data_IF_574022337253
#
_entry.id   IF_574022337253
#
_cell.length_a   1.000
_cell.length_b   1.000
_cell.length_c   1.000
_cell.angle_alpha   90.00
_cell.angle_beta   90.00
_cell.angle_gamma   90.00
#
_symmetry.space_group_name_H-M   'P 1'
#
loop_
_entity.id
_entity.type
_entity.pdbx_description
1 polymer ?
#
# COMPACT_ATOMS: atom_id res chain seq x y z
N UNK A 1 15.86 -10.48 19.81
CA UNK A 1 16.08 -10.22 18.57
C UNK A 1 16.73 -9.32 18.33
N UNK A 2 18.06 -9.56 17.29
CA UNK A 2 18.90 -7.90 17.60
C UNK A 2 18.16 -6.84 17.17
N UNK A 3 18.91 -5.56 17.44
CA UNK A 3 18.45 -4.36 17.19
C UNK A 3 18.75 -3.84 15.89
N UNK A 4 17.83 -3.68 14.60
CA UNK A 4 18.09 -3.26 13.89
C UNK A 4 19.04 -1.85 13.34
N UNK A 5 18.95 -1.93 11.71
CA UNK A 5 20.66 -1.30 11.45
C UNK A 5 20.12 -0.36 10.14
N UNK A 6 20.82 0.63 9.89
CA UNK A 6 20.86 1.30 8.75
C UNK A 6 21.29 0.22 7.79
N UNK A 7 21.13 0.60 6.43
CA UNK A 7 21.93 -0.07 5.00
C UNK A 7 22.20 1.55 4.48
N UNK A 8 23.32 1.26 4.53
CA UNK A 8 23.68 2.37 3.66
C UNK A 8 25.15 1.95 2.99
N UNK A 9 25.23 1.76 1.70
CA UNK A 9 26.50 2.13 0.74
C UNK A 9 27.08 0.47 0.94
N UNK A 10 25.79 -0.20 1.20
CA UNK A 10 26.00 -2.07 0.86
C UNK A 10 26.77 -2.14 2.71
N UNK A 11 26.21 -1.74 3.37
CA UNK A 11 26.29 -1.69 5.01
C UNK A 11 25.87 -1.46 5.83
N UNK A 12 25.35 -2.80 6.70
CA UNK A 12 24.64 -2.50 8.14
C UNK A 12 25.37 -1.59 9.23
N UNK A 13 24.50 -0.31 9.28
CA UNK A 13 25.67 0.95 10.30
C UNK A 13 24.87 1.36 11.52
N UNK A 14 25.28 1.22 12.36
CA UNK A 14 24.62 1.51 13.66
C UNK A 14 24.32 3.26 13.76
N UNK A 15 23.21 3.97 14.12
CA UNK A 15 23.06 5.27 13.86
C UNK A 15 23.98 5.75 14.86
N UNK A 16 24.14 6.97 14.70
CA UNK A 16 25.37 8.21 15.06
C UNK A 16 24.69 8.63 16.28
N UNK A 17 23.54 9.15 16.35
CA UNK A 17 23.20 9.68 17.40
C UNK A 17 22.62 8.78 18.53
N UNK A 18 22.77 7.72 18.32
CA UNK A 18 22.53 6.72 19.74
C UNK A 18 20.87 6.30 20.03
N UNK A 19 20.20 7.36 19.45
CA UNK A 19 18.52 7.21 20.06
C UNK A 19 17.66 5.94 19.19
N UNK A 20 16.81 5.77 20.08
CA UNK A 20 16.19 4.23 19.61
C UNK A 20 14.76 4.12 19.82
N UNK A 21 14.19 3.73 18.99
CA UNK A 21 12.50 3.46 18.94
C UNK A 21 12.50 2.13 19.11
N UNK A 22 11.61 2.04 20.00
CA UNK A 22 11.18 0.13 20.26
C UNK A 22 9.47 0.14 19.60
N UNK A 23 10.09 -1.29 18.90
CA UNK A 23 8.51 -1.91 18.08
C UNK A 23 8.42 -3.00 18.70
N UNK A 24 6.83 -2.66 18.97
CA UNK A 24 6.26 -3.89 19.98
C UNK A 24 5.47 -5.04 19.01
N UNK A 25 5.42 -6.09 19.77
CA UNK A 25 4.31 -7.31 18.59
C UNK A 25 3.10 -6.36 19.34
N UNK A 26 2.11 -6.25 17.73
CA UNK A 26 0.97 -5.53 17.89
C UNK A 26 -0.02 -6.87 18.67
N UNK A 27 0.03 -7.98 18.42
CA UNK A 27 -1.08 -9.18 19.09
C UNK A 27 -0.71 -9.39 20.50
N UNK A 28 0.63 -8.81 21.10
CA UNK A 28 0.81 -9.05 22.53
C UNK A 28 1.12 -8.05 23.13
N UNK A 29 1.80 -6.75 22.55
CA UNK A 29 2.74 -6.11 23.29
C UNK A 29 3.78 -5.79 23.72
N UNK A 30 4.25 -7.40 23.04
CA UNK A 30 5.59 -7.93 23.89
C UNK A 30 6.73 -6.89 22.68
N UNK A 31 7.88 -6.68 23.42
CA UNK A 31 9.33 -5.74 22.26
C UNK A 31 9.37 -7.07 21.72
N UNK A 32 9.44 -6.75 20.53
CA UNK A 32 10.32 -7.49 19.51
C UNK A 32 11.52 -6.44 18.89
N UNK A 33 11.74 -5.53 18.63
CA UNK A 33 13.72 -5.15 19.05
C UNK A 33 13.48 -3.45 18.77
N UNK A 34 14.23 -2.70 18.55
CA UNK A 34 14.93 -1.83 18.45
C UNK A 34 15.03 -0.98 16.99
N UNK A 35 14.94 -0.15 16.52
CA UNK A 35 15.06 0.70 15.36
C UNK A 35 16.17 2.04 15.46
N UNK A 36 16.86 2.04 14.88
CA UNK A 36 17.60 3.36 14.70
C UNK A 36 16.77 4.68 14.80
N UNK A 37 16.70 5.66 15.68
CA UNK A 37 16.01 7.32 15.36
C UNK A 37 16.67 7.90 14.38
N UNK A 38 16.86 7.53 12.84
CA UNK A 38 17.99 8.50 12.09
C UNK A 38 17.36 9.98 12.00
N UNK A 39 18.32 10.80 11.66
CA UNK A 39 18.22 12.27 11.60
C UNK A 39 18.87 12.44 10.07
N UNK A 40 19.06 14.25 10.14
CA UNK A 40 19.40 14.02 8.78
C UNK A 40 20.38 13.94 8.28
N UNK A 41 22.00 13.40 9.59
CA UNK A 41 23.04 12.81 9.11
C UNK A 41 23.40 11.78 7.93
N UNK A 42 22.34 10.88 8.89
CA UNK A 42 21.87 9.20 7.83
C UNK A 42 21.02 9.69 7.12
N UNK A 43 20.89 10.63 6.74
CA UNK A 43 19.70 10.85 5.37
C UNK A 43 21.07 11.46 4.30
N UNK A 44 22.20 12.23 4.79
CA UNK A 44 22.78 12.61 3.76
C UNK A 44 23.54 11.54 3.38
N UNK A 45 24.01 10.75 4.28
CA UNK A 45 25.11 9.74 4.04
C UNK A 45 24.41 8.70 3.01
N UNK A 46 23.18 8.72 3.00
CA UNK A 46 22.55 7.26 2.58
C UNK A 46 21.93 7.99 1.22
N UNK A 47 21.87 9.28 0.94
CA UNK A 47 21.80 10.30 -0.55
C UNK A 47 22.71 10.20 -1.32
N UNK A 48 24.00 10.45 0.28
CA UNK A 48 25.43 10.11 -0.65
C UNK A 48 25.78 9.05 -1.67
N UNK A 49 25.48 8.32 -0.67
CA UNK A 49 25.83 6.52 -1.37
C UNK A 49 24.98 6.50 -2.58
N UNK A 50 23.90 6.47 -2.34
CA UNK A 50 22.91 6.57 -3.47
C UNK A 50 23.47 7.19 -4.87
N UNK A 51 23.83 8.46 -4.71
CA UNK A 51 24.21 9.69 -5.52
C UNK A 51 25.41 8.80 -6.77
N UNK A 52 26.10 8.74 -5.58
CA UNK A 52 27.83 7.67 -5.77
C UNK A 52 27.44 6.76 -6.78
N UNK A 53 26.53 5.44 -6.58
CA UNK A 53 26.32 4.06 -7.30
C UNK A 53 25.15 4.45 -8.48
N UNK A 54 24.62 5.86 -8.36
CA UNK A 54 23.53 6.02 -9.58
C UNK A 54 24.44 5.96 -11.08
N UNK A 55 25.58 6.93 -11.42
CA UNK A 55 25.89 6.87 -12.93
C UNK A 55 26.52 5.32 -13.23
N UNK A 56 26.82 4.24 -12.54
CA UNK A 56 27.59 3.04 -12.93
C UNK A 56 25.90 2.33 -12.97
N UNK A 57 25.32 2.46 -11.87
CA UNK A 57 24.07 1.61 -11.89
C UNK A 57 22.88 2.09 -13.41
N UNK A 58 22.80 3.26 -13.45
CA UNK A 58 22.29 3.33 -14.70
C UNK A 58 22.30 3.38 -15.92
N UNK A 59 23.79 3.39 -16.16
CA UNK A 59 24.94 3.00 -17.86
C UNK A 59 24.44 1.34 -17.71
N UNK A 60 24.06 0.27 -16.97
CA UNK A 60 23.82 -0.99 -17.17
C UNK A 60 22.24 -0.74 -18.02
N UNK A 61 22.45 -2.01 -19.14
CA UNK A 61 21.34 -2.18 -19.90
C UNK A 61 19.59 -2.53 -18.84
N UNK A 62 18.49 -2.57 -19.48
CA UNK A 62 17.20 -3.03 -18.79
C UNK A 62 17.67 -4.91 -18.78
N UNK A 63 18.06 -5.47 -19.45
CA UNK A 63 18.49 -6.85 -19.49
C UNK A 63 19.64 -7.17 -17.94
N UNK A 64 20.38 -6.59 -18.13
CA UNK A 64 21.01 -6.95 -16.61
C UNK A 64 20.34 -6.13 -15.66
N UNK A 65 19.88 -4.85 -15.57
CA UNK A 65 18.82 -5.04 -14.10
C UNK A 65 18.10 -5.43 -13.64
N UNK A 66 16.99 -6.43 -15.16
CA UNK A 66 15.98 -7.65 -14.63
C UNK A 66 16.82 -8.80 -14.28
N UNK A 67 18.38 -8.60 -14.73
CA UNK A 67 18.83 -10.38 -14.09
C UNK A 67 18.96 -9.90 -12.62
N UNK A 68 19.32 -8.54 -11.84
CA UNK A 68 19.50 -8.57 -11.10
C UNK A 68 18.30 -8.78 -9.70
N UNK A 69 17.31 -8.21 -10.65
CA UNK A 69 15.71 -8.24 -10.14
C UNK A 69 15.19 -9.61 -9.98
N UNK A 70 15.85 -10.36 -10.88
CA UNK A 70 15.61 -12.13 -10.49
C UNK A 70 16.33 -12.82 -9.56
N UNK A 71 17.94 -12.24 -9.46
CA UNK A 71 18.59 -12.90 -8.29
C UNK A 71 18.22 -12.23 -7.01
N UNK A 72 17.26 -11.23 -6.82
CA UNK A 72 16.70 -10.57 -5.35
C UNK A 72 15.82 -11.74 -5.07
N UNK A 73 14.90 -11.63 -6.19
CA UNK A 73 13.47 -12.66 -6.18
C UNK A 73 13.18 -13.85 -5.94
N UNK A 74 14.72 -14.75 -6.35
CA UNK A 74 15.24 -15.66 -5.86
C UNK A 74 15.17 -16.10 -4.79
N UNK A 75 16.17 -15.00 -4.27
CA UNK A 75 16.32 -14.76 -2.54
C UNK A 75 15.55 -14.53 -1.43
N UNK A 76 14.62 -13.95 -1.89
CA UNK A 76 13.38 -13.58 -1.21
C UNK A 76 12.34 -15.05 -1.03
N UNK A 77 12.69 -15.64 -2.44
CA UNK A 77 11.85 -16.90 -2.82
C UNK A 77 12.24 -18.22 -1.26
N UNK A 78 13.61 -17.73 -1.45
CA UNK A 78 14.03 -18.90 -0.18
C UNK A 78 14.12 -19.00 1.01
N UNK A 79 13.19 -17.16 1.38
CA UNK A 79 12.97 -17.18 2.56
C UNK A 79 11.70 -16.64 2.81
N UNK A 80 10.86 -17.18 2.18
CA UNK A 80 8.98 -17.02 1.75
C UNK A 80 8.50 -17.51 3.41
N UNK A 81 8.36 -18.51 3.81
CA UNK A 81 8.23 -18.60 5.43
C UNK A 81 8.78 -17.79 6.28
N UNK A 82 10.16 -17.51 6.03
CA UNK A 82 10.39 -16.16 6.71
C UNK A 82 9.86 -14.65 6.86
N UNK A 83 9.99 -14.60 5.64
CA UNK A 83 9.41 -13.18 5.35
C UNK A 83 7.67 -13.45 5.85
N UNK A 84 6.76 -14.39 5.70
CA UNK A 84 5.63 -14.59 6.27
C UNK A 84 5.66 -14.50 7.59
N UNK A 85 6.28 -15.36 8.25
CA UNK A 85 6.91 -15.25 9.97
C UNK A 85 6.78 -13.95 10.37
N UNK A 86 7.61 -12.90 9.82
CA UNK A 86 8.14 -12.18 10.26
C UNK A 86 7.04 -10.62 10.12
N UNK A 87 6.26 -10.53 8.93
CA UNK A 87 5.24 -9.96 8.68
C UNK A 87 4.02 -9.73 9.41
N UNK A 88 3.45 -11.80 9.63
CA UNK A 88 2.37 -11.90 10.70
C UNK A 88 2.48 -11.07 11.77
N UNK A 89 3.52 -11.20 12.59
CA UNK A 89 4.63 -10.20 13.30
C UNK A 89 4.84 -9.31 14.17
N UNK A 90 5.34 -8.50 12.98
CA UNK A 90 5.46 -7.16 13.20
C UNK A 90 4.16 -6.59 12.82
N UNK A 91 3.13 -6.95 12.29
CA UNK A 91 1.72 -6.24 11.62
C UNK A 91 0.71 -6.74 12.83
N UNK A 92 1.12 -8.34 13.01
CA UNK A 92 -0.37 -8.27 13.35
C UNK A 92 -1.34 -9.01 12.71
N UNK A 93 -1.59 -9.09 11.61
CA UNK A 93 -1.74 -10.10 10.80
C UNK A 93 -2.14 -11.25 10.65
N UNK A 94 -2.93 -11.95 10.23
CA UNK A 94 -2.84 -13.38 10.29
C UNK A 94 -1.59 -14.42 9.18
N UNK A 95 -1.05 -15.31 10.01
CA UNK A 95 0.01 -15.54 9.18
C UNK A 95 -0.53 -16.01 7.84
N UNK A 96 -1.52 -16.37 7.44
CA UNK A 96 -2.51 -17.30 6.08
C UNK A 96 -2.61 -15.91 5.52
N UNK A 97 -2.57 -14.84 6.00
CA UNK A 97 -2.85 -13.39 5.18
C UNK A 97 -1.46 -12.92 4.46
N UNK A 98 -0.59 -12.99 5.48
CA UNK A 98 1.30 -12.84 5.48
C UNK A 98 1.51 -13.34 3.91
N UNK A 99 1.38 -14.77 3.89
CA UNK A 99 2.22 -15.79 3.30
C UNK A 99 1.30 -15.79 2.33
N UNK A 100 0.22 -15.16 1.46
CA UNK A 100 -0.31 -15.41 0.44
C UNK A 100 -0.12 -14.15 -0.28
N UNK A 101 -0.48 -13.19 0.75
CA UNK A 101 0.01 -11.58 0.37
C UNK A 101 1.19 -10.85 0.24
N UNK A 102 1.22 -10.60 1.02
CA UNK A 102 2.91 -9.82 1.41
C UNK A 102 4.41 -11.05 1.00
N UNK A 103 4.45 -11.83 1.71
CA UNK A 103 5.73 -12.65 1.00
C UNK A 103 5.26 -13.08 -0.62
N UNK A 104 4.46 -13.41 -0.96
CA UNK A 104 3.65 -13.67 -2.13
C UNK A 104 4.18 -12.17 -3.63
N UNK A 105 3.94 -11.32 -2.89
CA UNK A 105 3.76 -10.24 -3.99
C UNK A 105 5.11 -9.28 -3.35
N UNK A 106 6.04 -9.76 -2.47
CA UNK A 106 7.49 -9.48 -2.71
C UNK A 106 8.42 -10.29 -3.55
N UNK A 107 8.08 -11.69 -4.09
CA UNK A 107 8.92 -12.25 -4.78
C UNK A 107 8.06 -11.97 -6.24
N UNK A 108 6.69 -11.84 -5.90
CA UNK A 108 5.96 -11.67 -7.86
C UNK A 108 6.17 -10.30 -7.81
N UNK A 109 5.93 -9.13 -7.44
CA UNK A 109 6.87 -7.87 -7.65
C UNK A 109 7.94 -7.69 -8.58
N UNK A 110 9.19 -8.42 -7.91
CA UNK A 110 10.58 -8.51 -8.69
C UNK A 110 10.73 -9.40 -9.96
N UNK A 111 10.09 -10.38 -9.59
CA UNK A 111 9.88 -11.14 -11.07
C UNK A 111 9.20 -10.44 -12.26
N UNK A 112 8.20 -9.87 -12.07
CA UNK A 112 7.39 -9.31 -12.96
C UNK A 112 8.00 -8.28 -13.24
N UNK A 113 8.84 -7.16 -12.68
CA UNK A 113 9.48 -6.18 -13.36
C UNK A 113 10.54 -6.64 -14.21
N UNK A 114 10.91 -7.89 -13.68
CA UNK A 114 12.27 -7.85 -14.47
C UNK A 114 11.89 -8.60 -16.06
N UNK A 115 10.68 -9.33 -15.51
CA UNK A 115 9.99 -9.70 -17.55
C UNK A 115 9.59 -8.52 -17.96
N UNK A 116 9.11 -7.31 -17.70
CA UNK A 116 8.71 -6.24 -18.51
C UNK A 116 9.69 -5.67 -18.73
N UNK A 117 10.93 -5.30 -18.08
CA UNK A 117 12.27 -4.53 -18.69
C UNK A 117 12.83 -5.05 -19.54
N UNK A 118 13.01 -6.53 -19.86
CA UNK A 118 13.38 -7.13 -20.87
C UNK A 118 12.64 -6.69 -22.28
N UNK A 119 11.60 -6.66 -22.36
CA UNK A 119 10.47 -6.09 -23.23
C UNK A 119 10.47 -4.88 -23.72
N UNK A 120 11.44 -3.90 -22.69
CA UNK A 120 10.83 -2.39 -22.59
C UNK A 120 11.63 -2.00 -23.61
N UNK A 121 10.77 -1.15 -25.00
CA UNK A 121 11.57 -0.72 -25.62
C UNK A 121 10.91 0.27 -25.90
N UNK A 122 12.14 1.47 -26.29
CA UNK A 122 11.22 3.33 -26.38
C UNK A 122 10.10 3.21 -27.81
N UNK A 123 10.01 3.87 -27.33
CA UNK A 123 8.72 4.08 -29.10
C UNK A 123 9.42 4.85 -29.84
N UNK A 124 9.23 4.75 -31.61
CA UNK A 124 10.00 5.23 -32.67
C UNK A 124 8.77 5.36 -33.50
N UNK A 125 9.52 6.91 -34.22
CA UNK A 125 8.11 7.58 -34.73
C UNK A 125 8.60 7.99 -36.14
N UNK A 126 8.39 7.43 -37.36
CA UNK A 126 9.28 7.47 -38.73
C UNK A 126 8.40 9.12 -39.21
N UNK A 127 9.20 9.74 -39.79
CA UNK A 127 8.73 10.99 -40.76
C UNK A 127 9.56 11.02 -41.98
N UNK A 128 8.90 11.55 -42.88
CA UNK A 128 9.36 12.11 -44.04
C UNK A 128 10.77 11.94 -44.67
N UNK A 129 11.56 12.86 -43.42
CA UNK A 129 13.00 13.23 -43.43
C UNK A 129 13.59 13.24 -41.80
N UNK A 130 12.82 12.67 -41.44
CA UNK A 130 13.18 12.01 -40.43
C UNK A 130 13.20 11.12 -39.27
N UNK A 131 13.67 10.38 -38.26
CA UNK A 131 13.18 9.29 -37.50
C UNK A 131 13.36 10.06 -35.88
N UNK A 132 12.44 9.46 -34.69
CA UNK A 132 12.26 10.27 -33.40
C UNK A 132 12.38 8.94 -32.87
N UNK A 133 13.13 8.95 -31.52
CA UNK A 133 13.38 7.97 -31.02
C UNK A 133 13.21 7.85 -29.38
N UNK A 134 12.59 7.62 -29.07
CA UNK A 134 12.10 7.91 -27.31
C UNK A 134 13.23 7.12 -26.77
N UNK A 135 13.94 7.78 -25.72
CA UNK A 135 15.17 7.01 -24.80
C UNK A 135 14.94 7.15 -23.50
N UNK A 136 14.07 6.73 -22.72
CA UNK A 136 14.08 6.28 -21.53
C UNK A 136 15.27 6.24 -20.18
N UNK A 137 15.76 7.30 -20.11
CA UNK A 137 16.38 7.86 -18.52
C UNK A 137 16.05 7.47 -17.42
N UNK A 138 17.23 6.66 -16.59
CA UNK A 138 16.99 7.19 -15.52
C UNK A 138 16.37 8.27 -14.67
N UNK A 139 15.92 8.85 -13.52
CA UNK A 139 15.51 9.77 -12.80
C UNK A 139 16.98 9.98 -12.21
N UNK A 140 17.55 9.11 -11.60
CA UNK A 140 18.35 9.84 -10.19
C UNK A 140 18.32 9.14 -9.25
N UNK A 141 18.33 9.37 -8.10
CA UNK A 141 18.12 9.49 -6.68
C UNK A 141 16.44 9.29 -6.34
N UNK A 142 16.12 8.00 -5.92
CA UNK A 142 14.68 8.09 -5.34
C UNK A 142 14.27 7.58 -3.97
N UNK A 143 13.52 8.54 -3.16
CA UNK A 143 12.75 8.93 -1.94
C UNK A 143 11.75 7.50 -2.17
N UNK A 144 11.90 6.63 -1.19
CA UNK A 144 10.71 5.11 -1.59
C UNK A 144 10.46 5.56 0.33
N UNK A 145 9.14 6.08 0.79
CA UNK A 145 8.71 5.39 1.68
C UNK A 145 7.29 5.09 1.89
N UNK A 146 7.50 3.87 2.74
CA UNK A 146 6.41 2.96 2.79
C UNK A 146 5.47 3.03 3.96
N UNK A 147 4.47 2.68 4.04
CA UNK A 147 3.29 2.48 5.07
C UNK A 147 3.42 0.88 6.26
N UNK A 148 2.77 0.72 6.98
CA UNK A 148 2.85 -0.25 7.76
C UNK A 148 1.88 -1.63 7.53
N UNK A 149 0.83 -1.03 6.53
CA UNK A 149 -0.39 -2.03 6.70
C UNK A 149 0.28 -3.43 5.54
N UNK A 150 0.88 -3.07 4.63
CA UNK A 150 1.56 -4.00 3.63
C UNK A 150 2.97 -3.68 3.38
N UNK A 151 3.59 -4.09 4.45
CA UNK A 151 5.31 -3.57 4.40
C UNK A 151 5.98 -3.97 3.67
N UNK A 152 6.93 -5.26 3.51
CA UNK A 152 7.59 -5.56 1.87
C UNK A 152 6.99 -5.76 0.79
N UNK A 153 5.36 -5.82 0.91
CA UNK A 153 4.41 -5.32 -0.87
C UNK A 153 4.63 -4.39 -0.89
N UNK A 154 4.52 -3.38 -0.10
CA UNK A 154 4.78 -1.92 -1.32
C UNK A 154 6.17 -1.57 -0.75
N UNK A 155 7.36 -2.43 -0.23
CA UNK A 155 8.32 -1.47 -0.49
C UNK A 155 9.11 -2.45 -1.59
N UNK A 156 8.80 -3.30 -1.99
CA UNK A 156 9.15 -4.25 -3.21
C UNK A 156 8.04 -3.76 -4.51
N UNK A 157 7.25 -3.48 -4.48
CA UNK A 157 6.49 -2.74 -5.85
C UNK A 157 7.24 -1.17 -5.76
N UNK A 158 7.81 -0.65 -5.00
CA UNK A 158 8.34 0.52 -5.71
C UNK A 158 9.94 0.07 -5.65
N UNK A 159 11.19 -0.58 -5.20
CA UNK A 159 12.49 -0.79 -5.37
C UNK A 159 12.24 -1.40 -6.73
N UNK A 160 11.52 -2.43 -7.16
CA UNK A 160 11.76 -2.95 -8.12
C UNK A 160 12.01 -2.22 -9.40
N UNK A 161 10.66 -1.43 -9.64
CA UNK A 161 10.43 -0.52 -10.95
C UNK A 161 11.57 0.33 -10.81
N UNK A 162 12.51 1.07 -9.51
CA UNK A 162 12.69 2.25 -9.65
C UNK A 162 14.27 1.77 -9.96
N UNK A 163 14.61 0.63 -9.27
CA UNK A 163 16.25 0.40 -9.48
C UNK A 163 15.95 -0.49 -11.28
N UNK A 164 15.37 -0.76 -11.68
CA UNK A 164 15.11 -1.82 -12.85
C UNK A 164 15.28 -0.76 -13.87
N UNK A 165 14.64 0.64 -13.66
CA UNK A 165 14.43 1.93 -14.46
C UNK A 165 16.04 2.49 -14.18
N UNK A 166 16.77 2.14 -13.59
CA UNK A 166 18.13 2.68 -13.72
C UNK A 166 18.48 3.75 -12.53
N UNK A 167 17.59 4.13 -11.54
CA UNK A 167 17.49 4.57 -10.24
C UNK A 167 18.54 4.47 -9.02
N UNK A 168 18.77 5.10 -8.21
CA UNK A 168 19.36 4.36 -7.28
C UNK A 168 18.64 5.12 -6.29
N UNK A 169 18.15 4.04 -4.44
CA UNK A 169 16.75 4.59 -3.84
C UNK A 169 17.58 4.49 -1.99
N UNK A 170 16.82 5.43 -1.78
CA UNK A 170 16.92 5.72 -0.10
C UNK A 170 15.38 5.31 0.23
N UNK A 171 15.14 3.84 1.19
CA UNK A 171 14.08 3.36 1.32
C UNK A 171 13.88 3.44 3.21
N UNK A 172 12.54 4.40 3.25
CA UNK A 172 12.07 4.60 4.85
C UNK A 172 10.88 3.43 4.49
N UNK A 173 11.01 2.87 5.32
CA UNK A 173 10.09 1.72 5.95
C UNK A 173 9.12 3.00 7.19
N UNK A 174 7.71 2.06 7.40
CA UNK A 174 7.23 2.77 8.41
C UNK A 174 8.17 2.29 9.86
N UNK A 175 8.03 3.21 10.85
CA UNK A 175 8.81 2.34 12.34
C UNK A 175 8.37 1.12 12.78
N UNK A 176 6.93 1.08 12.45
CA UNK A 176 5.70 0.45 13.22
C UNK A 176 6.44 -1.20 12.58
N UNK A 177 6.60 -1.14 11.28
CA UNK A 177 6.82 -2.58 10.90
C UNK A 177 8.16 -2.65 9.90
N UNK A 178 9.11 -2.67 10.44
CA UNK A 178 10.79 -2.33 9.95
C UNK A 178 11.60 -3.79 9.43
N UNK A 179 10.80 -5.10 10.08
CA UNK A 179 11.62 -6.24 10.16
C UNK A 179 11.86 -6.83 8.63
N UNK A 180 10.97 -6.45 7.79
CA UNK A 180 10.59 -7.26 6.31
C UNK A 180 11.44 -6.37 5.27
N UNK A 181 11.49 -5.22 6.21
CA UNK A 181 12.36 -4.00 5.66
C UNK A 181 13.96 -4.52 5.41
N UNK A 182 14.24 -4.74 6.79
CA UNK A 182 15.59 -5.40 7.14
C UNK A 182 15.85 -6.62 6.55
N UNK A 183 15.43 -7.55 6.82
CA UNK A 183 14.81 -9.05 5.77
C UNK A 183 15.69 -8.35 4.19
N UNK A 184 14.70 -7.54 3.83
CA UNK A 184 15.15 -6.79 2.12
C UNK A 184 16.92 -6.82 1.96
N UNK A 185 17.00 -5.96 3.38
CA UNK A 185 18.41 -5.71 2.73
C UNK A 185 19.65 -7.02 3.44
N UNK A 186 19.14 -7.83 4.25
CA UNK A 186 20.00 -8.90 4.32
C UNK A 186 20.15 -9.37 3.06
N UNK A 187 18.94 -9.50 2.59
CA UNK A 187 18.71 -10.51 1.12
C UNK A 187 19.37 -9.49 0.04
N UNK A 188 19.67 -8.68 -0.35
CA UNK A 188 20.21 -7.10 -1.30
C UNK A 188 21.78 -7.12 -0.95
N UNK A 189 21.96 -7.91 0.33
CA UNK A 189 23.55 -7.41 0.72
C UNK A 189 24.01 -8.89 0.80
N UNK A 190 22.89 -10.19 0.77
CA UNK A 190 24.16 -11.63 0.37
C UNK A 190 23.84 -11.86 -1.06
N UNK A 191 22.83 -11.16 -2.10
CA UNK A 191 23.11 -11.42 -3.51
C UNK A 191 24.09 -10.85 -4.02
N UNK A 192 24.72 -9.59 -3.35
CA UNK A 192 25.82 -8.82 -3.50
C UNK A 192 25.33 -7.74 -4.50
N UNK A 193 24.06 -6.66 -4.44
CA UNK A 193 24.11 -5.83 -5.02
C UNK A 193 25.04 -4.83 -4.71
N UNK A 194 25.49 -4.18 -6.67
CA UNK A 194 26.32 -3.40 -6.31
C UNK A 194 25.96 -1.96 -4.99
N UNK A 195 27.03 -1.45 -4.12
CA UNK A 195 26.75 -0.92 -2.81
C UNK A 195 26.47 0.38 -3.49
N UNK A 196 25.36 1.18 -2.73
CA UNK A 196 24.61 2.52 -2.75
C UNK A 196 23.10 2.30 -3.42
N UNK A 197 23.13 0.94 -3.95
CA UNK A 197 21.65 0.99 -5.65
C UNK A 197 20.58 1.03 -4.76
N UNK A 198 20.71 0.11 -3.32
CA UNK A 198 19.49 0.73 -2.67
C UNK A 198 20.03 0.64 -1.06
N UNK A 199 19.56 1.73 -0.24
CA UNK A 199 19.68 2.08 0.84
C UNK A 199 18.40 1.81 1.67
N UNK A 200 18.38 2.20 2.92
CA UNK A 200 17.39 1.72 3.84
C UNK A 200 18.11 2.86 5.17
N UNK A 201 17.03 3.41 5.81
CA UNK A 201 16.80 4.38 7.04
C UNK A 201 15.75 3.95 7.78
N UNK A 202 16.03 4.04 9.17
CA UNK A 202 14.85 3.78 10.11
C UNK A 202 14.45 5.05 10.41
N UNK A 203 14.00 5.25 11.44
CA UNK A 203 13.27 6.86 11.89
C UNK A 203 11.90 6.52 11.57
N UNK A 204 11.71 7.66 12.30
CA UNK A 204 10.00 8.90 12.38
C UNK A 204 9.68 9.22 11.00
N UNK A 205 8.47 9.76 11.08
CA UNK A 205 8.34 11.03 9.55
C UNK A 205 9.37 12.05 9.98
N UNK A 206 9.29 12.95 11.60
CA UNK A 206 10.09 14.21 11.17
C UNK A 206 11.53 13.90 11.06
N UNK A 207 11.79 12.73 11.75
CA UNK A 207 13.63 12.74 11.69
C UNK A 207 14.29 12.26 10.61
N UNK A 208 13.94 11.02 9.88
CA UNK A 208 14.52 10.94 8.74
C UNK A 208 13.22 10.75 7.66
N UNK A 209 11.43 11.23 7.23
CA UNK A 209 11.52 11.49 6.49
C UNK A 209 10.97 12.49 5.62
N UNK A 210 10.87 13.61 6.74
CA UNK A 210 11.16 15.23 5.98
C UNK A 210 12.52 15.04 5.52
N UNK A 211 13.87 15.21 6.03
CA UNK A 211 14.83 15.48 5.45
C UNK A 211 14.56 14.46 4.05
N UNK A 212 14.73 13.45 4.03
CA UNK A 212 14.96 12.46 2.82
C UNK A 212 13.76 12.89 1.42
N UNK A 213 12.71 13.95 1.94
CA UNK A 213 11.76 14.27 0.79
C UNK A 213 12.78 15.66 0.38
N UNK A 214 12.85 16.54 1.37
CA UNK A 214 13.69 17.85 1.29
C UNK A 214 15.16 18.04 0.83
N UNK A 215 15.58 16.64 0.73
CA UNK A 215 17.07 16.61 0.48
C UNK A 215 17.32 17.16 -1.13
N UNK A 216 18.11 17.73 -1.30
CA UNK A 216 18.33 18.86 -2.91
C UNK A 216 18.72 17.23 -3.70
N UNK A 217 19.48 16.41 -3.72
CA UNK A 217 20.18 15.17 -4.10
C UNK A 217 18.66 14.28 -4.77
N UNK A 218 17.94 14.40 -3.85
CA UNK A 218 16.87 13.69 -4.25
C UNK A 218 16.00 14.23 -5.49
N UNK A 219 15.68 13.71 -6.39
CA UNK A 219 15.16 13.64 -7.97
C UNK A 219 13.75 13.15 -7.89
N UNK A 220 13.22 12.14 -7.06
CA UNK A 220 12.24 12.16 -7.32
C UNK A 220 11.40 11.38 -5.80
N UNK A 221 10.16 11.35 -5.49
CA UNK A 221 9.61 10.76 -4.63
C UNK A 221 8.36 9.78 -4.45
N UNK A 222 8.49 8.70 -3.93
CA UNK A 222 7.33 7.66 -3.97
C UNK A 222 6.65 7.40 -2.71
N UNK A 223 5.46 8.17 -2.36
CA UNK A 223 5.10 7.89 -1.23
C UNK A 223 3.80 6.99 -1.32
N UNK A 224 3.47 6.14 -0.23
CA UNK A 224 2.45 5.48 0.68
C UNK A 224 2.06 5.99 1.45
N UNK A 225 0.92 6.20 2.21
CA UNK A 225 0.55 6.85 3.86
C UNK A 225 -0.93 7.15 3.47
N UNK A 226 -1.03 7.84 4.58
CA UNK A 226 -2.06 8.64 5.07
C UNK A 226 -2.23 10.04 4.53
N UNK A 227 -3.41 10.85 4.03
CA UNK A 227 -4.02 11.97 2.77
C UNK A 227 -2.51 12.93 3.62
N UNK A 228 -3.20 13.16 4.77
CA UNK A 228 -2.22 14.43 5.94
C UNK A 228 -0.68 14.53 5.77
N UNK A 229 -0.69 13.16 5.64
CA UNK A 229 1.18 13.13 5.74
C UNK A 229 1.56 13.55 3.72
N UNK A 230 0.59 13.28 2.40
CA UNK A 230 0.83 12.90 1.29
C UNK A 230 0.77 14.53 1.18
N UNK A 231 -0.13 15.14 1.38
CA UNK A 231 -0.25 16.80 1.52
C UNK A 231 0.89 17.74 2.08
N UNK A 232 1.58 17.18 3.52
CA UNK A 232 2.81 17.38 3.33
C UNK A 232 4.46 17.17 2.01
N UNK A 233 3.88 16.04 1.98
CA UNK A 233 5.07 15.47 1.03
C UNK A 233 5.15 16.12 0.05
N UNK A 234 3.94 16.29 -0.66
CA UNK A 234 3.82 17.00 -2.35
C UNK A 234 3.91 18.54 -2.01
N UNK A 235 3.94 19.12 -0.62
CA UNK A 235 4.54 20.58 -0.72
C UNK A 235 6.15 20.73 -0.24
N UNK A 236 6.46 19.76 0.36
CA UNK A 236 8.14 19.80 -0.24
C UNK A 236 8.62 19.34 -0.71
N UNK A 237 8.02 18.85 -1.69
CA UNK A 237 8.83 18.14 -3.00
C UNK A 237 8.41 19.11 -4.16
N UNK A 238 7.28 20.13 -4.19
CA UNK A 238 7.05 20.81 -5.08
C UNK A 238 8.02 21.92 -5.73
N UNK A 239 8.53 22.89 -4.70
CA UNK A 239 9.57 24.09 -4.79
C UNK A 239 10.79 23.17 -5.25
N UNK A 240 11.06 22.00 -5.37
CA UNK A 240 12.65 21.65 -6.11
C UNK A 240 12.24 20.77 -7.42
N UNK A 241 10.31 21.00 -7.72
CA UNK A 241 10.01 20.17 -8.95
C UNK A 241 10.40 18.67 -8.98
N UNK A 242 10.55 18.18 -7.85
CA UNK A 242 10.64 16.56 -7.89
C UNK A 242 9.38 15.83 -8.78
N UNK A 243 9.98 14.36 -9.23
CA UNK A 243 8.97 13.73 -9.75
C UNK A 243 7.98 13.08 -8.74
N UNK A 244 6.80 12.90 -8.34
CA UNK A 244 5.81 12.81 -6.91
C UNK A 244 4.89 11.59 -7.28
N UNK A 245 5.33 10.31 -6.72
CA UNK A 245 3.97 9.38 -7.14
C UNK A 245 3.30 9.38 -5.37
N UNK A 246 2.14 9.75 -5.41
CA UNK A 246 1.27 9.28 -4.42
C UNK A 246 0.29 8.27 -4.02
N UNK A 247 0.64 7.18 -3.18
CA UNK A 247 -0.67 6.62 -3.39
C UNK A 247 -0.89 6.94 -1.53
N UNK A 248 -2.77 7.32 -1.22
CA UNK A 248 -3.30 8.19 -0.12
C UNK A 248 -4.34 6.91 0.17
N UNK A 249 -4.83 7.68 0.71
CA UNK A 249 -6.50 6.85 1.65
C UNK A 249 -7.20 6.46 0.44
N UNK A 250 -8.48 6.00 1.04
CA UNK A 250 -9.53 5.85 0.58
C UNK A 250 -10.75 5.70 1.60
N UNK A 251 -12.17 6.10 0.80
CA UNK A 251 -13.49 5.22 1.51
C UNK A 251 -14.21 4.86 0.55
N UNK A 252 -13.80 3.98 0.09
CA UNK A 252 -14.13 3.26 -1.24
C UNK A 252 -15.68 2.43 -1.12
N UNK A 253 -16.71 2.43 -2.02
CA UNK A 253 -17.57 1.92 -2.03
C UNK A 253 -18.02 0.53 -2.31
N UNK A 254 -18.75 -0.58 -1.84
CA UNK A 254 -19.14 -1.69 -2.77
C UNK A 254 -20.59 -1.25 -2.55
N UNK A 255 -20.69 -1.55 -4.36
CA UNK A 255 -22.09 -1.40 -4.06
C UNK A 255 -22.69 -2.59 -4.50
N UNK A 256 -24.00 -3.02 -4.08
CA UNK A 256 -24.80 -4.29 -4.43
C UNK A 256 -26.44 -3.78 -4.76
N UNK A 257 -26.26 -4.58 -6.00
CA UNK A 257 -27.78 -4.47 -6.42
C UNK A 257 -28.25 -5.92 -6.37
N UNK A 258 -29.68 -5.66 -6.66
CA UNK A 258 -31.02 -6.35 -6.05
C UNK A 258 -30.71 -7.93 -7.05
N UNK A 259 -29.78 -7.81 -8.17
CA UNK A 259 -29.42 -9.20 -9.08
C UNK A 259 -28.27 -9.51 -8.66
N UNK A 260 -27.67 -9.51 -7.95
CA UNK A 260 -26.82 -9.77 -7.46
C UNK A 260 -26.84 -11.51 -7.25
N UNK A 261 -25.44 -12.18 -7.44
CA UNK A 261 -25.46 -13.74 -6.66
C UNK A 261 -25.02 -13.30 -5.18
N UNK A 262 -25.98 -13.51 -4.40
CA UNK A 262 -26.34 -13.06 -3.00
C UNK A 262 -25.40 -13.33 -2.05
N UNK A 263 -24.64 -15.23 -2.03
CA UNK A 263 -23.72 -15.86 -1.60
C UNK A 263 -22.27 -15.60 -1.71
N UNK A 264 -21.91 -15.36 -2.91
CA UNK A 264 -20.60 -14.88 -3.19
C UNK A 264 -20.40 -13.00 -3.54
N UNK A 265 -21.47 -12.52 -3.17
CA UNK A 265 -21.46 -11.02 -3.22
C UNK A 265 -21.52 -10.87 -1.42
N UNK A 266 -22.26 -11.23 -0.47
CA UNK A 266 -21.69 -11.43 1.19
C UNK A 266 -20.22 -11.79 1.29
N UNK A 267 -19.62 -13.19 0.91
CA UNK A 267 -18.81 -13.09 1.04
C UNK A 267 -17.68 -12.15 0.79
N UNK A 268 -17.77 -11.74 -0.29
CA UNK A 268 -16.44 -11.06 -1.36
C UNK A 268 -16.64 -9.67 -0.95
N UNK A 269 -18.24 -9.18 -0.05
CA UNK A 269 -17.78 -7.51 0.50
C UNK A 269 -17.65 -7.66 2.01
N UNK A 270 -17.84 -8.69 2.57
CA UNK A 270 -17.26 -9.41 3.72
C UNK A 270 -15.37 -9.36 3.97
N UNK A 271 -14.78 -9.93 3.36
CA UNK A 271 -13.45 -10.13 2.51
C UNK A 271 -13.05 -8.70 2.15
N UNK A 272 -13.71 -7.66 1.40
CA UNK A 272 -13.53 -6.16 1.22
C UNK A 272 -13.13 -5.31 2.38
N UNK A 273 -14.87 -5.51 3.18
CA UNK A 273 -14.55 -4.48 4.69
C UNK A 273 -13.29 -5.15 5.67
N UNK A 274 -13.26 -6.42 5.34
CA UNK A 274 -12.41 -6.47 6.78
C UNK A 274 -11.10 -7.18 6.91
N UNK A 275 -10.72 -7.68 4.74
CA UNK A 275 -9.11 -7.86 4.71
C UNK A 275 -8.28 -7.30 5.64
N UNK A 276 -7.23 -7.94 6.14
CA UNK A 276 -6.47 -7.38 7.12
C UNK A 276 -6.62 -6.54 8.23
N UNK A 277 -7.88 -6.64 8.99
CA UNK A 277 -8.36 -6.23 9.94
C UNK A 277 -8.60 -4.81 9.29
N UNK A 278 -9.60 -4.70 8.29
CA UNK A 278 -9.55 -3.47 7.26
C UNK A 278 -8.59 -2.64 7.49
N UNK A 279 -7.78 -2.55 7.40
CA UNK A 279 -5.99 -1.54 7.05
C UNK A 279 -5.89 -1.87 6.20
N UNK A 280 -6.71 -1.85 4.70
CA UNK A 280 -6.07 -1.72 3.71
C UNK A 280 -6.29 -0.58 2.97
N UNK A 281 -5.66 -0.15 2.49
CA UNK A 281 -6.37 1.45 1.42
C UNK A 281 -7.36 0.83 0.12
N UNK A 282 -7.77 0.14 -0.03
CA UNK A 282 -8.42 -0.58 -0.73
C UNK A 282 -10.10 -1.15 -0.05
N UNK A 283 -10.08 -0.98 1.61
CA UNK A 283 -11.00 -1.62 1.60
C UNK A 283 -12.59 -0.80 1.33
N UNK A 284 -13.55 -1.86 1.23
CA UNK A 284 -14.85 -1.50 0.91
C UNK A 284 -15.94 -0.99 1.80
N UNK A 285 -14.78 0.03 2.69
CA UNK A 285 -15.54 0.21 4.01
C UNK A 285 -17.46 0.86 4.10
N UNK A 286 -17.20 1.32 3.02
CA UNK A 286 -19.08 1.94 3.05
C UNK A 286 -19.46 0.87 1.88
N UNK A 287 -20.42 -0.25 2.31
CA UNK A 287 -21.24 -0.77 1.83
C UNK A 287 -22.90 -0.21 1.48
N UNK A 288 -23.07 0.12 -0.09
CA UNK A 288 -24.27 0.34 -0.54
C UNK A 288 -25.41 -0.82 -0.90
N UNK A 289 -26.37 -0.49 -0.41
CA UNK A 289 -26.96 -2.00 -0.80
C UNK A 289 -28.39 -1.37 -1.65
N UNK A 290 -28.78 -2.16 -2.78
CA UNK A 290 -30.30 -1.49 -2.93
C UNK A 290 -31.37 -1.86 -1.88
N UNK A 291 -32.51 -1.02 -1.95
CA UNK A 291 -33.50 -1.25 -0.82
C UNK A 291 -34.34 -2.52 -0.84
N UNK A 292 -34.66 -3.12 -2.19
CA UNK A 292 -35.63 -4.16 -2.21
C UNK A 292 -34.43 -5.79 -1.51
N UNK A 293 -33.40 -5.33 -1.51
CA UNK A 293 -32.62 -6.76 -0.93
C UNK A 293 -31.52 -6.18 0.73
N UNK A 294 -32.00 -4.59 0.81
CA UNK A 294 -31.75 -4.75 1.92
C UNK A 294 -31.04 -5.31 3.42
N UNK A 295 -32.23 -5.72 3.75
CA UNK A 295 -32.66 -6.52 4.80
C UNK A 295 -31.84 -7.65 4.78
N UNK A 296 -32.55 -8.29 3.46
CA UNK A 296 -31.62 -9.76 3.54
C UNK A 296 -30.32 -9.65 3.01
N UNK A 297 -29.35 -9.15 2.96
CA UNK A 297 -27.78 -8.71 2.76
C UNK A 297 -27.49 -8.00 3.77
N UNK A 298 -28.10 -7.40 4.59
CA UNK A 298 -28.00 -6.85 5.73
C UNK A 298 -27.53 -8.09 6.91
N UNK A 299 -29.02 -8.88 7.05
CA UNK A 299 -28.62 -9.77 8.07
C UNK A 299 -28.03 -11.20 7.33
N UNK A 300 -27.83 -11.72 6.64
CA UNK A 300 -26.57 -12.04 5.95
C UNK A 300 -25.06 -11.43 6.38
N UNK A 301 -24.90 -10.33 6.00
CA UNK A 301 -23.57 -9.71 5.73
C UNK A 301 -23.50 -9.63 7.55
N UNK A 302 -24.07 -9.19 8.45
CA UNK A 302 -23.64 -9.28 10.46
C UNK A 302 -23.67 -10.97 10.30
N UNK A 303 -24.30 -11.73 10.13
CA UNK A 303 -24.00 -13.40 10.20
C UNK A 303 -22.69 -13.75 10.14
N UNK A 304 -22.06 -13.43 8.75
CA UNK A 304 -20.75 -13.70 8.08
C UNK A 304 -20.12 -12.82 9.05
N UNK A 305 -20.23 -11.77 9.63
CA UNK A 305 -19.10 -10.89 10.18
C UNK A 305 -19.01 -11.69 11.64
N UNK A 306 -19.87 -11.92 11.86
CA UNK A 306 -19.90 -12.47 14.15
C UNK A 306 -19.40 -13.92 13.74
N UNK A 307 -19.39 -14.81 12.49
CA UNK A 307 -18.74 -15.74 11.90
C UNK A 307 -17.24 -15.57 11.92
N UNK A 308 -16.87 -14.49 11.74
CA UNK A 308 -15.22 -14.26 11.58
C UNK A 308 -14.22 -14.67 12.89
N UNK A 309 -13.03 -15.61 12.85
CA UNK A 309 -12.44 -16.10 13.81
C UNK A 309 -11.13 -14.88 14.53
N UNK A 310 -11.17 -14.48 15.51
CA UNK A 310 -10.35 -12.98 15.93
C UNK A 310 -9.57 -13.87 16.86
N UNK A 311 -8.22 -14.05 16.59
CA UNK A 311 -7.14 -15.14 17.72
C UNK A 311 -5.48 -14.85 16.94
N UNK A 312 -4.66 -15.83 17.62
CA UNK A 312 -3.87 -15.77 17.46
C UNK A 312 -3.32 -15.97 15.96
N UNK A 313 -2.43 -15.06 15.78
CA UNK A 313 -1.94 -14.69 14.39
C UNK A 313 -0.97 -15.31 13.70
N UNK A 314 -0.86 -16.60 14.30
CA UNK A 314 0.21 -17.51 14.00
C UNK A 314 -1.06 -18.69 13.90
N UNK A 315 -2.29 -18.70 13.92
CA UNK A 315 -3.03 -19.67 13.61
C UNK A 315 -3.53 -19.80 12.45
N UNK A 316 -3.57 -20.86 11.52
CA UNK A 316 -4.04 -20.62 9.78
C UNK A 316 -5.42 -20.24 10.14
N UNK A 317 -6.06 -20.99 10.59
CA UNK A 317 -7.66 -20.28 10.98
C UNK A 317 -8.32 -19.15 11.39
N UNK A 318 -7.24 -18.01 11.93
CA UNK A 318 -7.72 -16.91 12.00
C UNK A 318 -8.08 -15.78 10.80
N UNK A 319 -9.19 -15.34 10.66
CA UNK A 319 -9.40 -14.38 9.97
C UNK A 319 -9.06 -13.01 10.15
N UNK A 320 -9.21 -12.48 11.81
CA UNK A 320 -8.68 -10.99 12.19
C UNK A 320 -7.88 -11.47 13.03
N UNK A 321 -6.81 -10.29 12.88
CA UNK A 321 -5.39 -10.17 14.04
C UNK A 321 -5.92 -9.10 14.89
N UNK A 322 -4.36 -8.63 15.15
CA UNK A 322 -4.78 -6.88 15.85
C UNK A 322 -4.01 -5.64 15.18
N UNK A 323 -5.03 -4.97 15.62
CA UNK A 323 -4.72 -3.65 15.02
C UNK A 323 -3.10 -2.78 15.08
N UNK A 324 -2.31 -2.44 14.30
CA UNK A 324 -1.15 -2.18 14.46
C UNK A 324 -0.51 -1.14 15.72
N UNK A 325 -1.68 -0.73 15.92
CA UNK A 325 -0.75 0.29 17.46
C UNK A 325 -2.06 0.57 18.27
N UNK A 326 -1.95 0.90 19.61
CA UNK A 326 -2.85 1.44 20.84
C UNK A 326 -3.33 2.73 20.13
N UNK A 327 -2.28 3.63 19.78
CA UNK A 327 -3.02 4.99 19.37
C UNK A 327 -3.90 4.69 17.88
N UNK A 328 -3.76 3.66 17.20
CA UNK A 328 -4.72 3.51 15.85
C UNK A 328 -5.83 2.65 16.15
N UNK A 329 -5.89 2.12 17.86
CA UNK A 329 -6.98 1.31 18.18
C UNK A 329 -7.66 2.19 19.15
N UNK A 330 -6.66 2.98 19.66
CA UNK A 330 -7.95 4.62 20.55
C UNK A 330 -8.65 5.54 18.81
N UNK A 331 -7.84 5.47 18.11
CA UNK A 331 -8.51 6.36 16.61
C UNK A 331 -9.98 5.44 16.27
N UNK A 332 -9.58 4.13 16.19
CA UNK A 332 -10.78 3.28 15.13
C UNK A 332 -12.03 3.27 16.41
N UNK A 333 -11.81 3.10 17.98
CA UNK A 333 -12.64 3.52 18.84
C UNK A 333 -13.36 4.71 18.33
N UNK A 334 -12.67 6.21 18.85
CA UNK A 334 -13.39 7.13 18.62
C UNK A 334 -14.06 7.45 17.30
N UNK A 335 -13.51 6.25 16.50
CA UNK A 335 -14.64 6.64 15.21
C UNK A 335 -16.10 6.13 15.30
N UNK A 336 -15.97 4.83 15.84
CA UNK A 336 -17.37 4.11 16.83
C UNK A 336 -18.18 4.79 17.71
N UNK A 337 -17.80 5.70 18.30
CA UNK A 337 -17.75 6.44 19.58
C UNK A 337 -18.84 7.39 18.56
N UNK A 338 -18.16 8.27 17.47
CA UNK A 338 -18.39 9.00 16.68
C UNK A 338 -19.78 8.95 16.21
N UNK A 339 -19.69 7.64 15.30
CA UNK A 339 -21.03 7.15 14.62
C UNK A 339 -22.41 6.85 15.37
N UNK A 340 -22.23 6.56 16.92
CA UNK A 340 -23.04 6.83 17.77
C UNK A 340 -23.64 7.91 18.00
N UNK A 341 -22.78 9.31 17.72
CA UNK A 341 -22.98 10.50 18.21
C UNK A 341 -23.59 10.50 16.98
N UNK A 342 -23.47 10.39 15.51
CA UNK A 342 -23.79 10.89 14.70
C UNK A 342 -25.37 10.09 14.34
N UNK A 343 -26.01 9.71 14.67
CA UNK A 343 -27.39 8.50 15.15
C UNK A 343 -27.10 6.75 13.84
N UNK A 344 -25.93 6.60 14.23
CA UNK A 344 -25.43 5.13 13.45
C UNK A 344 -25.82 4.30 15.01
N UNK A 345 -26.67 3.00 14.10
CA UNK A 345 -27.38 1.97 15.33
C UNK A 345 -26.08 0.66 14.97
N UNK A 346 -25.23 0.46 16.20
CA UNK A 346 -24.50 -0.64 15.64
C UNK A 346 -25.29 -2.08 15.66
N UNK A 347 -25.14 -2.78 14.38
CA UNK A 347 -25.80 -4.11 14.36
C UNK A 347 -24.29 -5.52 14.92
N UNK A 348 -23.26 -5.12 14.98
CA UNK A 348 -22.21 -5.97 15.61
C UNK A 348 -21.47 -5.03 15.91
N UNK A 349 -19.94 -5.67 16.44
CA UNK A 349 -18.99 -5.26 17.13
C UNK A 349 -19.01 -4.03 18.13
N UNK A 350 -18.26 -2.88 17.63
CA UNK A 350 -18.14 -1.67 18.42
C UNK A 350 -17.35 -1.73 19.87
N UNK A 351 -16.54 -2.55 20.13
CA UNK A 351 -15.74 -3.07 21.56
C UNK A 351 -14.26 -3.55 21.08
N UNK A 352 -13.34 -3.36 21.69
CA UNK A 352 -12.01 -3.59 22.21
C UNK A 352 -12.44 -5.35 22.38
N UNK A 353 -11.70 -6.20 21.82
CA UNK A 353 -11.93 -7.70 22.14
C UNK A 353 -10.46 -8.04 22.56
N UNK A 354 -10.66 -9.10 23.51
CA UNK A 354 -9.09 -9.64 24.24
C UNK A 354 -9.43 -10.96 23.73
N UNK A 355 -8.39 -11.42 23.12
CA UNK A 355 -8.24 -12.95 22.37
C UNK A 355 -7.49 -13.53 24.09
N UNK A 356 -8.05 -14.62 24.57
CA UNK A 356 -6.94 -15.46 25.78
C UNK A 356 -5.61 -15.24 25.42
N UNK A 357 -4.97 -14.80 26.09
CA UNK A 357 -3.29 -15.40 25.80
C UNK A 357 -2.88 -14.27 25.19
N UNK A 358 -3.22 -13.36 24.64
CA UNK A 358 -3.20 -11.74 23.87
C UNK A 358 -3.64 -10.13 25.05
N UNK A 359 -3.55 -10.52 26.04
CA UNK A 359 -4.29 -9.18 26.74
C UNK A 359 -3.31 -8.04 26.88
N UNK A 360 -2.10 -7.76 26.39
CA UNK A 360 -1.39 -6.89 26.08
C UNK A 360 -1.63 -6.46 24.31
N UNK A 361 -2.44 -7.07 23.86
CA UNK A 361 -2.23 -6.63 22.33
C UNK A 361 -3.76 -5.48 22.21
N UNK A 362 -3.68 -4.59 20.41
CA UNK A 362 -4.47 -3.83 20.30
C UNK A 362 -5.69 -4.58 19.07
N UNK A 363 -6.28 -5.69 20.08
CA UNK A 363 -7.67 -6.41 19.37
C UNK A 363 -8.87 -5.53 19.23
N UNK A 364 -9.76 -4.93 18.19
CA UNK A 364 -10.91 -4.77 18.35
C UNK A 364 -12.05 -5.93 17.20
N UNK A 365 -13.29 -5.72 17.93
CA UNK A 365 -14.33 -6.69 17.01
C UNK A 365 -14.83 -5.99 15.69
N UNK A 366 -14.76 -6.80 14.44
CA UNK A 366 -15.02 -6.65 13.25
C UNK A 366 -16.52 -5.49 13.56
N UNK A 367 -16.95 -4.43 13.68
CA UNK A 367 -17.97 -3.72 13.07
C UNK A 367 -18.54 -3.26 12.04
N UNK A 368 -20.15 -3.36 11.86
CA UNK A 368 -21.10 -3.41 10.93
C UNK A 368 -22.03 -1.52 11.72
N UNK A 369 -22.13 -0.72 11.36
CA UNK A 369 -23.00 0.39 11.75
C UNK A 369 -23.90 0.65 10.12
N UNK A 370 -25.09 0.67 10.58
CA UNK A 370 -26.33 1.21 9.68
C UNK A 370 -27.04 2.61 9.97
N UNK A 371 -27.66 3.21 9.49
CA UNK A 371 -28.13 4.31 9.70
C UNK A 371 -27.97 5.84 9.41
N UNK A 372 -26.60 5.51 9.27
CA UNK A 372 -25.48 7.17 9.50
C UNK A 372 -26.05 7.87 7.93
N UNK A 373 -25.88 9.14 8.13
CA UNK A 373 -26.03 9.66 7.01
C UNK A 373 -25.22 9.56 5.87
N UNK A 374 -25.23 9.40 4.73
CA UNK A 374 -24.40 9.81 3.54
C UNK A 374 -23.26 10.88 3.76
N UNK A 375 -23.34 11.86 4.13
CA UNK A 375 -22.55 12.90 4.64
C UNK A 375 -21.84 13.12 6.16
N UNK A 376 -22.33 11.65 6.71
CA UNK A 376 -21.51 11.91 7.96
C UNK A 376 -20.39 11.70 7.98
N UNK A 377 -19.79 12.50 8.89
CA UNK A 377 -17.65 11.85 8.88
C UNK A 377 -17.92 10.58 9.07
N UNK A 378 -18.19 9.73 9.31
CA UNK A 378 -18.25 8.26 9.46
C UNK A 378 -18.48 7.59 8.23
N UNK A 379 -19.09 8.13 7.52
CA UNK A 379 -19.38 7.96 5.95
C UNK A 379 -18.43 8.42 4.86
N UNK A 380 -17.62 9.38 5.32
CA UNK A 380 -16.85 10.52 4.55
C UNK A 380 -15.24 10.10 4.64
N UNK A 381 -14.75 9.95 5.70
CA UNK A 381 -14.05 10.13 6.38
C UNK A 381 -13.13 8.70 6.60
N UNK A 382 -12.08 8.26 6.39
CA UNK A 382 -10.91 6.94 6.18
C UNK A 382 -11.06 6.59 7.97
N UNK A 383 -11.46 5.31 8.14
CA UNK A 383 -11.30 4.80 9.71
C UNK A 383 -9.87 4.17 9.23
N UNK A 384 -9.69 3.26 8.73
CA UNK A 384 -8.69 2.48 8.32
C UNK A 384 -8.43 1.25 9.10
N UNK A 385 -9.63 0.37 9.53
CA UNK A 385 -9.98 -1.03 10.83
C UNK A 385 -10.73 -1.16 10.32
N UNK A 386 -11.26 -2.04 11.24
CA UNK A 386 -12.71 -3.64 10.87
C UNK A 386 -14.00 -2.70 11.00
N UNK A 387 -14.23 -1.83 10.27
CA UNK A 387 -15.62 -0.86 10.60
C UNK A 387 -16.18 -0.32 9.18
N UNK A 388 -16.93 -0.82 9.11
CA UNK A 388 -18.18 -0.60 7.74
C UNK A 388 -19.52 -0.08 8.01
N UNK A 389 -19.71 0.43 6.93
CA UNK A 389 -20.78 1.04 7.46
C UNK A 389 -22.07 1.15 6.01
N UNK A 390 -23.48 0.58 6.38
CA UNK A 390 -24.16 -0.30 5.89
C UNK A 390 -25.35 1.34 4.86
N UNK A 391 -25.46 1.15 3.93
CA UNK A 391 -26.13 2.57 3.17
C UNK A 391 -27.35 1.71 2.03
N UNK A 392 -28.74 2.28 2.62
CA UNK A 392 -29.34 1.66 1.73
C UNK A 392 -29.75 2.69 0.27
N UNK A 393 -30.22 2.58 -0.52
CA UNK A 393 -30.64 3.24 -1.94
C UNK A 393 -31.69 2.59 -3.00
N UNK A 394 -31.97 3.90 -3.62
CA UNK A 394 -33.51 3.64 -3.97
C UNK A 394 -32.76 3.06 -5.69
N UNK A 395 -31.99 3.99 -6.38
CA UNK A 395 -31.73 3.89 -7.97
C UNK A 395 -30.47 4.04 -8.02
N UNK A 396 -29.71 3.35 -8.91
CA UNK A 396 -28.65 3.52 -9.75
C UNK A 396 -27.78 4.98 -9.74
N UNK A 397 -28.75 5.83 -9.71
CA UNK A 397 -28.25 7.66 -10.07
C UNK A 397 -27.78 7.95 -8.73
N UNK A 398 -28.95 7.50 -7.47
CA UNK A 398 -28.68 7.43 -5.69
C UNK A 398 -27.42 6.78 -5.72
N UNK A 399 -27.18 5.65 -5.75
CA UNK A 399 -25.84 5.06 -5.84
C UNK A 399 -24.73 5.11 -6.27
N UNK A 400 -24.22 5.49 -7.35
CA UNK A 400 -22.90 6.39 -7.68
C UNK A 400 -23.17 7.87 -7.21
N UNK A 401 -23.80 8.92 -7.04
CA UNK A 401 -24.44 9.77 -5.55
C UNK A 401 -23.40 10.06 -4.43
N UNK A 402 -23.97 9.08 -4.11
CA UNK A 402 -23.77 8.33 -2.73
C UNK A 402 -22.15 8.15 -2.51
N UNK A 403 -22.03 6.86 -3.78
CA UNK A 403 -20.26 6.58 -3.83
C UNK A 403 -19.24 7.66 -3.99
N UNK A 404 -19.77 8.74 -4.90
CA UNK A 404 -19.11 9.79 -5.37
C UNK A 404 -18.80 10.63 -4.02
N UNK A 405 -19.38 11.12 -3.09
CA UNK A 405 -19.75 11.52 -2.10
C UNK A 405 -18.93 11.24 -0.99
N UNK A 406 -17.25 11.95 -1.44
CA UNK A 406 -16.45 11.94 -0.45
C UNK A 406 -15.58 12.54 -1.23
N UNK A 407 -13.93 12.60 -0.58
CA UNK A 407 -12.62 13.57 -1.03
C UNK A 407 -11.84 12.50 -1.83
N UNK A 408 -12.32 11.33 -0.90
CA UNK A 408 -11.14 10.23 -1.76
C UNK A 408 -12.16 9.51 -3.08
N UNK A 409 -11.30 8.78 -3.99
CA UNK A 409 -11.44 8.45 -4.97
C UNK A 409 -10.51 7.26 -5.05
N UNK A 410 -10.48 6.35 -4.24
CA UNK A 410 -8.52 5.09 -4.55
C UNK A 410 -9.86 3.99 -5.61
N UNK A 411 -10.78 3.47 -4.81
CA UNK A 411 -11.43 2.34 -5.47
C UNK A 411 -12.66 1.76 -5.01
N UNK A 412 -13.72 1.08 -6.17
CA UNK A 412 -14.60 0.76 -5.83
C UNK A 412 -15.09 -0.98 -6.13
N UNK A 413 -16.35 -1.55 -5.62
CA UNK A 413 -16.64 -2.60 -6.80
C UNK A 413 -18.36 -2.59 -6.49
N UNK A 414 -18.45 -3.51 -7.90
CA UNK A 414 -19.69 -3.23 -7.82
C UNK A 414 -20.57 -5.07 -7.91
N UNK A 415 -22.03 -5.06 -7.76
CA UNK A 415 -21.86 -7.01 -7.78
C UNK A 415 -23.74 -6.58 -7.93
N UNK A 416 -23.47 -7.34 -8.97
CA UNK A 416 -24.74 -7.51 -9.97
C UNK A 416 -24.39 -8.66 -11.14
N UNK A 417 -25.33 -9.32 -11.42
CA UNK A 417 -25.47 -10.25 -12.64
C UNK A 417 -25.82 -9.91 -13.75
N UNK A 418 -25.88 -8.25 -13.95
CA UNK A 418 -26.19 -7.35 -15.21
C UNK A 418 -24.88 -7.14 -15.41
N UNK A 419 -23.83 -7.41 -16.09
CA UNK A 419 -22.05 -6.60 -16.98
C UNK A 419 -22.35 -5.88 -17.30
N UNK A 420 -23.21 -5.09 -17.68
CA UNK A 420 -23.48 -4.18 -18.67
C UNK A 420 -23.81 -2.82 -17.81
N UNK A 421 -24.88 -3.02 -16.55
CA UNK A 421 -24.92 -2.12 -15.53
C UNK A 421 -23.75 -2.05 -14.95
N UNK A 422 -22.74 -3.21 -14.23
CA UNK A 422 -21.99 -3.52 -13.72
C UNK A 422 -20.81 -2.30 -14.14
N UNK A 423 -20.74 -2.32 -15.70
CA UNK A 423 -19.81 -1.68 -16.40
C UNK A 423 -19.86 0.05 -16.32
N UNK A 424 -21.13 0.29 -16.61
CA UNK A 424 -21.60 1.71 -16.83
C UNK A 424 -21.44 1.93 -15.40
N UNK A 425 -21.81 1.51 -14.10
CA UNK A 425 -21.66 2.43 -12.75
C UNK A 425 -20.42 2.03 -12.66
N UNK A 426 -19.30 1.09 -13.18
CA UNK A 426 -18.09 1.43 -12.81
C UNK A 426 -17.48 2.72 -13.29
N UNK A 427 -17.89 2.97 -14.64
CA UNK A 427 -17.02 4.11 -15.55
C UNK A 427 -17.67 5.42 -15.09
N UNK A 428 -19.08 5.66 -13.94
CA UNK A 428 -19.85 7.19 -13.21
C UNK A 428 -18.87 6.72 -11.93
N UNK A 429 -18.61 6.23 -11.61
CA UNK A 429 -17.41 6.77 -10.15
C UNK A 429 -16.17 7.10 -10.50
N UNK A 430 -16.13 7.63 -9.31
CA UNK A 430 -14.77 8.95 -9.61
C UNK A 430 -13.84 8.24 -8.60
N UNK A 431 -13.51 7.06 -9.46
CA UNK A 431 -11.90 6.29 -8.52
C UNK A 431 -10.89 5.82 -9.58
N UNK A 432 -10.17 5.73 -8.99
CA UNK A 432 -9.39 4.92 -9.87
C UNK A 432 -8.81 3.58 -10.55
N UNK A 433 -9.94 2.50 -9.62
CA UNK A 433 -10.03 1.28 -9.72
C UNK A 433 -11.31 0.71 -9.09
N UNK A 434 -12.14 -0.16 -10.54
CA UNK A 434 -13.43 -0.63 -10.11
C UNK A 434 -13.61 -2.25 -10.29
N UNK A 435 -13.79 -3.09 -9.41
CA UNK A 435 -14.13 -4.71 -10.02
C UNK A 435 -15.78 -4.33 -9.80
N UNK A 436 -16.28 -5.60 -10.77
CA UNK A 436 -17.53 -6.05 -10.70
C UNK A 436 -17.03 -7.58 -10.69
N UNK A 437 -18.14 -7.65 -9.61
CA UNK A 437 -18.14 -9.21 -8.97
C UNK A 437 -17.06 -9.74 -8.29
N UNK A 438 -16.20 -8.73 -7.94
CA UNK A 438 -14.86 -9.31 -7.11
C UNK A 438 -14.25 -8.16 -6.45
N UNK A 439 -13.45 -8.61 -5.47
CA UNK A 439 -12.56 -7.07 -5.02
C UNK A 439 -11.26 -7.47 -4.98
N UNK A 440 -10.72 -7.11 -4.81
CA UNK A 440 -8.80 -7.15 -4.90
C UNK A 440 -8.21 -8.39 -5.69
N UNK A 441 -8.85 -8.34 -6.80
CA UNK A 441 -8.30 -9.27 -8.41
C UNK A 441 -7.54 -8.65 -9.10
N UNK A 442 -6.07 -8.50 -8.80
CA UNK A 442 -4.95 -7.95 -9.31
C UNK A 442 -4.29 -8.57 -10.10
N UNK A 443 -4.34 -7.51 -11.85
CA UNK A 443 -3.10 -7.61 -12.67
C UNK A 443 -1.89 -6.47 -12.28
N UNK A 444 -0.62 -7.16 -12.26
CA UNK A 444 0.30 -6.48 -12.42
C UNK A 444 0.50 -4.92 -13.48
N UNK A 445 -0.06 -5.59 -14.59
CA UNK A 445 -0.02 -4.68 -15.88
C UNK A 445 -0.92 -3.77 -15.72
N UNK A 446 -1.81 -3.47 -14.86
CA UNK A 446 -3.08 -2.70 -14.92
C UNK A 446 -2.59 -1.28 -14.10
N UNK A 447 -2.78 -0.11 -14.33
CA UNK A 447 -3.25 0.96 -13.74
C UNK A 447 -3.44 1.00 -12.34
N UNK A 448 -2.77 0.96 -11.43
CA UNK A 448 -2.88 1.40 -10.00
C UNK A 448 -2.79 2.83 -9.45
N UNK A 449 -3.90 3.11 -8.87
CA UNK A 449 -3.44 4.55 -8.25
C UNK A 449 -5.15 5.54 -7.88
N UNK A 450 -5.47 6.14 -7.40
CA UNK A 450 -6.30 7.09 -6.84
C UNK A 450 -6.55 8.32 -7.82
N UNK A 451 -7.62 9.06 -7.81
CA UNK A 451 -7.62 10.30 -8.03
C UNK A 451 -8.44 11.38 -6.54
N UNK A 452 -8.41 12.75 -6.91
CA UNK A 452 -8.69 12.90 -5.87
C UNK A 452 -8.35 12.93 -5.17
N UNK A 453 -8.45 13.24 -3.44
CA UNK A 453 -7.52 13.14 -2.24
C UNK A 453 -6.77 11.86 -2.56
N UNK A 454 -7.19 10.55 -2.97
CA UNK A 454 -6.33 9.71 -2.64
C UNK A 454 -4.74 9.39 -3.60
N UNK A 455 -4.74 9.93 -4.39
CA UNK A 455 -3.53 10.27 -4.82
C UNK A 455 -2.88 10.74 -6.01
N UNK A 456 -1.72 10.75 -6.60
CA UNK A 456 -1.42 11.64 -7.98
C UNK A 456 -0.36 10.75 -8.30
N UNK A 457 -0.44 10.13 -9.69
CA UNK A 457 0.40 8.85 -10.25
C UNK A 457 -0.62 8.18 -10.75
N UNK A 458 0.14 6.91 -10.91
CA UNK A 458 -0.21 5.81 -11.18
C UNK A 458 1.33 4.88 -11.41
N UNK A 459 0.75 3.47 -10.64
CA UNK A 459 1.97 2.80 -10.22
C UNK A 459 1.64 0.89 -11.49
N UNK A 460 2.20 0.56 -11.35
CA UNK A 460 2.14 -0.79 -12.24
C UNK A 460 2.21 -0.86 -13.61
N UNK A 461 2.70 -2.09 -14.15
CA UNK A 461 3.12 -1.90 -15.67
C UNK A 461 3.99 -1.04 -16.16
N UNK A 462 3.39 -0.49 -17.00
CA UNK A 462 4.07 0.87 -18.12
C UNK A 462 3.92 2.27 -17.30
N UNK A 463 3.07 2.23 -16.22
CA UNK A 463 2.85 3.30 -15.52
C UNK A 463 3.89 3.78 -14.33
N UNK A 464 4.64 2.50 -13.84
CA UNK A 464 6.05 2.50 -12.63
C UNK A 464 7.15 2.96 -13.34
N UNK A 465 7.13 2.00 -14.70
CA UNK A 465 8.65 2.46 -15.55
C UNK A 465 8.40 3.85 -16.34
N UNK A 466 7.13 4.54 -16.98
CA UNK A 466 7.34 6.06 -17.17
C UNK A 466 7.76 6.85 -16.12
N UNK A 467 6.93 6.60 -14.57
CA UNK A 467 6.77 7.24 -13.23
C UNK A 467 8.79 7.30 -12.88
N UNK A 468 9.59 5.87 -12.80
CA UNK A 468 10.99 6.08 -12.76
C UNK A 468 11.88 6.36 -13.55
N UNK A 469 11.02 6.90 -15.11
CA UNK A 469 12.08 7.71 -16.36
C UNK A 469 11.71 8.85 -16.52
N UNK A 470 12.65 9.55 -17.34
CA UNK A 470 12.32 10.40 -17.76
C UNK A 470 12.42 10.32 -19.56
N UNK A 471 11.60 10.63 -20.27
CA UNK A 471 11.36 10.27 -21.64
C UNK A 471 12.04 11.32 -22.35
N UNK A 472 13.15 11.48 -23.07
CA UNK A 472 14.06 12.08 -24.17
C UNK A 472 13.33 11.83 -25.50
N UNK A 473 13.61 12.67 -26.07
CA UNK A 473 12.97 12.39 -27.66
C UNK A 473 14.91 13.04 -28.45
N UNK A 474 14.92 11.89 -29.54
CA UNK A 474 16.24 12.07 -30.24
C UNK A 474 15.45 11.78 -31.56
N UNK A 475 15.50 13.33 -31.99
CA UNK A 475 14.96 13.61 -33.68
C UNK A 475 16.51 13.05 -34.49
N UNK A 476 16.56 11.98 -35.33
CA UNK A 476 17.52 12.09 -36.04
C UNK A 476 16.88 12.40 -37.87
N UNK A 477 17.55 13.71 -38.57
CA UNK A 477 17.35 13.90 -40.11
C UNK A 477 18.22 13.25 -40.68
N UNK A 478 16.99 12.41 -42.16
CA UNK A 478 17.15 11.92 -43.07
C UNK A 478 18.05 12.75 -43.90
N UNK A 479 19.43 12.06 -44.14
CA UNK A 479 20.37 13.13 -45.65
C UNK A 479 19.18 13.18 -47.28
#
# INVERSE_FOLDING_TARGET
MDDLRNYIGGQFLTHSGGQWMDNPEPATGSHICRIPLSDASDVDAAVDAARGAQPAWGALSHSERADWLDRIADALEARYEEIAALESRDTGKPISLARTVDAHRSVSNFRFFAGILREHEGDVFEMASATNYVVNKPVGVGALITPWNLPLYLLSWKVAPAIGMGNTVVCKPSELTPMTADLMMQVIDKVGLPAGVVNLIHGDGTGAGAPLIAHSDVDLVSFTGGTSTGEKVAASAAPAFKKLSLELGGKNASIVFADCDMDSTVAGVVRAGFLNQGQVCLCGSRVLVEDSVYVEFRDRFVDAVEAMRIGDPSDESTDLGALISEDHLEKVQGYVELAKQEGGALLTGGTPCLPSGFEGGNWMAPTVIEGLSPDSRCSTEEIFGPVVTLHPFGSEDEAVAIANNTRYGLAGSVWTSDLDKGRRVSEAIDTGMVWVNTWLHRDLRVPFGGVKDSGVGREGGKWSLGFFSEAMNVCVKHD
#
